data_IF_811244332730
#
_entry.id   IF_811244332730
#
_cell.length_a   1.000
_cell.length_b   1.000
_cell.length_c   1.000
_cell.angle_alpha   90.00
_cell.angle_beta   90.00
_cell.angle_gamma   90.00
#
_symmetry.space_group_name_H-M   'P 1'
#
loop_
_entity.id
_entity.type
_entity.pdbx_description
1 polymer ?
#
# COMPACT_ATOMS: atom_id res chain seq x y z
N UNK A 1 22.61 9.36 13.35
CA UNK A 1 21.86 8.35 13.71
C UNK A 1 22.52 7.15 14.25
N UNK A 2 23.55 7.19 14.83
CA UNK A 2 24.47 6.40 15.88
C UNK A 2 24.20 6.99 17.27
N UNK A 3 24.35 7.95 17.30
CA UNK A 3 23.82 8.83 19.06
C UNK A 3 22.75 9.74 18.69
N UNK A 4 21.78 9.39 19.76
CA UNK A 4 21.26 10.43 19.48
C UNK A 4 21.41 11.82 20.86
N UNK A 5 20.51 12.93 21.10
CA UNK A 5 21.00 13.66 21.76
C UNK A 5 21.57 12.80 23.23
N UNK A 6 22.42 13.70 24.11
CA UNK A 6 22.95 13.23 25.13
C UNK A 6 21.66 13.34 25.98
N UNK A 7 21.51 12.52 27.39
CA UNK A 7 20.58 12.66 28.51
C UNK A 7 20.78 13.96 29.12
N UNK A 8 19.82 14.60 29.39
CA UNK A 8 19.96 15.92 29.91
C UNK A 8 20.19 17.48 28.98
N UNK A 9 20.87 16.90 27.68
CA UNK A 9 21.14 17.88 27.28
C UNK A 9 19.75 19.14 26.68
N UNK A 10 20.13 20.14 26.12
CA UNK A 10 18.89 21.11 26.10
C UNK A 10 18.05 20.36 24.74
N UNK A 11 18.40 19.91 23.70
CA UNK A 11 17.78 19.01 22.42
C UNK A 11 17.10 17.56 22.86
N UNK A 12 17.41 17.65 24.28
CA UNK A 12 16.57 15.86 24.12
C UNK A 12 15.21 15.92 24.31
N UNK A 13 14.32 16.78 25.24
CA UNK A 13 13.56 16.55 25.00
C UNK A 13 12.28 16.77 23.70
N UNK A 14 13.25 18.03 23.26
CA UNK A 14 12.08 17.87 21.68
C UNK A 14 12.51 16.88 20.41
N UNK A 15 14.15 16.53 20.75
CA UNK A 15 14.29 15.03 19.70
C UNK A 15 13.43 13.82 20.08
N UNK A 16 12.80 14.02 21.78
CA UNK A 16 12.29 12.57 22.23
C UNK A 16 10.93 12.87 21.55
N UNK A 17 10.22 13.89 21.33
CA UNK A 17 8.93 14.36 21.05
C UNK A 17 8.79 13.82 19.91
N UNK A 18 9.59 14.91 18.99
CA UNK A 18 9.66 15.02 17.14
C UNK A 18 9.76 13.17 17.29
N UNK A 19 10.69 12.54 17.52
CA UNK A 19 10.61 11.09 17.00
C UNK A 19 9.10 9.96 17.68
N UNK A 20 8.71 10.59 18.78
CA UNK A 20 7.70 10.25 19.09
C UNK A 20 6.02 10.26 18.30
N UNK A 21 5.90 11.48 17.50
CA UNK A 21 4.98 12.28 17.13
C UNK A 21 5.21 11.63 15.28
N UNK A 22 6.70 11.52 14.99
CA UNK A 22 6.60 10.67 13.88
C UNK A 22 6.34 9.03 14.18
N UNK A 23 6.87 8.50 14.58
CA UNK A 23 6.50 7.27 14.99
C UNK A 23 5.19 6.76 15.14
N UNK A 24 4.29 7.79 16.04
CA UNK A 24 2.56 7.36 16.19
C UNK A 24 2.05 7.83 15.07
N UNK A 25 2.46 8.88 13.80
CA UNK A 25 2.00 9.15 12.53
C UNK A 25 2.01 8.00 11.89
N UNK A 26 3.17 7.39 12.08
CA UNK A 26 3.55 5.54 11.18
C UNK A 26 2.12 4.61 11.96
N UNK A 27 2.34 4.55 12.75
CA UNK A 27 1.58 3.87 13.59
C UNK A 27 0.35 4.12 12.73
N UNK A 28 -0.21 4.86 13.17
CA UNK A 28 -1.51 5.60 12.94
C UNK A 28 -2.24 4.94 11.40
N UNK A 29 -1.08 5.13 10.94
CA UNK A 29 -1.64 5.02 9.07
C UNK A 29 -0.98 3.76 8.76
N UNK A 30 -0.12 2.81 9.38
CA UNK A 30 -0.05 1.38 9.43
C UNK A 30 -1.63 0.70 9.60
N UNK A 31 -2.67 1.13 10.51
CA UNK A 31 -3.50 0.53 11.36
C UNK A 31 -4.61 0.58 10.21
N UNK A 32 -4.28 1.90 9.66
CA UNK A 32 -5.30 2.49 8.95
C UNK A 32 -5.32 1.56 7.59
N UNK A 33 -4.43 1.72 6.88
CA UNK A 33 -3.90 1.16 5.85
C UNK A 33 -4.03 -0.46 6.00
N UNK A 34 -3.95 -1.21 7.04
CA UNK A 34 -4.53 -2.55 7.00
C UNK A 34 -5.70 -2.85 6.95
N UNK A 35 -6.37 -2.03 8.02
CA UNK A 35 -7.93 -1.49 8.32
C UNK A 35 -8.71 -1.42 6.74
N UNK A 36 -8.27 -0.28 5.74
CA UNK A 36 -8.92 -0.23 4.80
C UNK A 36 -8.43 -0.97 3.79
N UNK A 37 -7.86 -1.55 3.43
CA UNK A 37 -6.84 -2.78 2.52
C UNK A 37 -8.04 -4.09 2.74
N UNK A 38 -7.98 -4.25 3.65
CA UNK A 38 -8.70 -5.52 4.04
C UNK A 38 -10.15 -5.82 3.95
N UNK A 39 -10.80 -4.33 3.58
CA UNK A 39 -11.98 -3.85 2.93
C UNK A 39 -12.33 -4.34 1.95
N UNK A 40 -11.54 -4.39 1.01
CA UNK A 40 -11.64 -3.88 -0.45
C UNK A 40 -11.73 -5.01 -0.62
N UNK A 41 -12.46 -5.40 -2.30
CA UNK A 41 -12.94 -6.61 -2.86
C UNK A 41 -11.59 -7.47 -2.98
N UNK A 42 -10.85 -8.55 -2.96
CA UNK A 42 -10.11 -9.16 -3.66
C UNK A 42 -8.79 -8.41 -3.08
N UNK A 43 -8.32 -8.24 -2.24
CA UNK A 43 -7.55 -7.35 -1.29
C UNK A 43 -7.40 -7.76 0.12
N UNK A 44 -5.96 -8.16 0.51
CA UNK A 44 -6.03 -9.36 1.66
C UNK A 44 -4.25 -8.38 2.33
N UNK A 45 -4.14 -7.50 3.25
CA UNK A 45 -3.34 -6.97 3.37
C UNK A 45 -2.82 -7.94 4.94
N UNK A 46 -1.62 -8.03 5.32
CA UNK A 46 -1.16 -8.38 6.69
C UNK A 46 -1.08 -7.18 7.65
N UNK A 47 -0.68 -7.37 8.88
CA UNK A 47 -0.61 -6.44 9.82
C UNK A 47 0.58 -5.63 9.47
N UNK A 48 0.94 -4.21 9.32
CA UNK A 48 1.92 -3.47 9.10
C UNK A 48 2.60 -3.31 10.33
N UNK A 49 3.29 -4.53 11.31
CA UNK A 49 4.33 -3.97 12.38
C UNK A 49 5.39 -3.20 12.28
N UNK A 50 5.97 -2.75 10.99
CA UNK A 50 7.61 -1.88 11.03
C UNK A 50 7.47 -1.71 9.39
N UNK A 51 8.67 -1.03 9.22
CA UNK A 51 9.08 -0.47 7.91
C UNK A 51 7.83 0.76 7.68
N UNK A 52 7.89 0.83 6.20
CA UNK A 52 6.87 1.75 5.72
C UNK A 52 5.74 1.45 5.22
N UNK A 53 6.03 0.41 4.16
CA UNK A 53 5.14 -0.10 3.48
C UNK A 53 4.14 -1.58 4.16
N UNK A 54 3.35 -1.45 3.26
CA UNK A 54 2.01 -2.55 3.26
C UNK A 54 2.92 -3.64 1.96
N UNK A 55 2.28 -4.90 2.04
CA UNK A 55 2.53 -6.12 0.90
C UNK A 55 1.58 -6.55 0.39
N UNK A 56 -0.22 -6.17 0.30
CA UNK A 56 -1.46 -6.51 0.23
C UNK A 56 -1.42 -7.63 -1.05
N UNK A 57 -1.69 -8.99 -0.70
CA UNK A 57 -2.01 -9.71 -1.91
C UNK A 57 -3.65 -9.33 -2.78
N UNK A 58 -3.35 -9.38 -3.83
CA UNK A 58 -4.81 -9.19 -4.93
C UNK A 58 -5.30 -10.66 -5.29
N UNK A 59 -6.47 -10.28 -4.80
CA UNK A 59 -6.95 -11.64 -5.85
C UNK A 59 -8.11 -11.34 -6.63
N UNK A 60 -7.11 -10.87 -8.04
CA UNK A 60 -7.78 -10.48 -9.56
C UNK A 60 -8.56 -11.17 -10.25
N UNK A 61 -9.66 -10.67 -10.42
CA UNK A 61 -10.82 -11.69 -11.71
C UNK A 61 -9.94 -12.18 -12.38
N UNK A 62 -10.83 -13.83 -12.66
CA UNK A 62 -10.10 -14.43 -13.52
C UNK A 62 -9.64 -13.91 -15.23
N UNK A 63 -11.04 -13.57 -15.51
CA UNK A 63 -10.78 -12.71 -17.16
C UNK A 63 -10.06 -11.59 -17.22
N UNK A 64 -9.64 -10.67 -16.27
CA UNK A 64 -8.48 -9.73 -15.98
C UNK A 64 -6.74 -10.41 -16.06
N UNK A 65 -6.76 -11.00 -15.65
CA UNK A 65 -5.38 -12.31 -15.49
C UNK A 65 -5.44 -13.02 -16.68
N UNK A 66 -6.64 -13.33 -17.34
CA UNK A 66 -6.50 -13.91 -18.27
C UNK A 66 -6.20 -13.17 -19.79
N UNK A 67 -6.38 -12.05 -19.93
CA UNK A 67 -6.21 -10.96 -20.34
C UNK A 67 -4.70 -10.37 -20.81
N UNK A 68 -4.07 -10.29 -19.23
CA UNK A 68 -2.87 -10.13 -19.16
C UNK A 68 -1.95 -11.13 -19.59
N UNK A 69 -2.18 -12.17 -19.57
CA UNK A 69 -1.57 -13.59 -19.76
C UNK A 69 -1.58 -13.86 -21.11
N UNK A 70 -3.01 -12.92 -22.12
CA UNK A 70 -2.78 -13.44 -23.95
C UNK A 70 -1.63 -12.32 -24.17
N UNK A 71 -1.34 -11.04 -23.67
CA UNK A 71 -0.31 -10.14 -23.65
C UNK A 71 0.90 -10.00 -23.24
N UNK A 72 1.26 -11.64 -22.94
CA UNK A 72 2.71 -11.32 -22.20
C UNK A 72 3.01 -10.41 -20.76
N UNK A 73 1.70 -10.02 -20.21
CA UNK A 73 2.29 -9.05 -19.23
C UNK A 73 1.49 -9.53 -18.00
N UNK A 74 2.10 -9.27 -16.74
CA UNK A 74 2.00 -9.66 -15.51
C UNK A 74 0.78 -8.99 -14.35
N UNK A 75 -0.15 -9.70 -13.91
CA UNK A 75 -1.85 -8.86 -13.95
C UNK A 75 -1.09 -7.82 -12.72
N UNK A 76 -0.34 -8.36 -11.94
CA UNK A 76 -0.31 -6.83 -10.72
C UNK A 76 0.56 -5.71 -11.24
N UNK A 77 1.46 -5.64 -12.32
CA UNK A 77 1.90 -5.14 -13.50
C UNK A 77 0.46 -4.08 -13.74
N UNK A 78 -0.25 -4.64 -14.88
CA UNK A 78 -1.67 -4.16 -15.43
C UNK A 78 -2.27 -3.24 -14.24
N UNK A 79 -2.40 -4.16 -13.15
CA UNK A 79 -3.68 -3.73 -12.38
C UNK A 79 -2.80 -2.30 -11.77
N UNK A 80 -1.45 -2.16 -11.63
CA UNK A 80 -0.62 -0.80 -10.76
C UNK A 80 -1.15 0.10 -12.18
N UNK A 81 -0.53 -0.32 -12.98
CA UNK A 81 -0.99 0.47 -14.61
C UNK A 81 -2.46 1.37 -14.27
N UNK A 82 -2.82 0.74 -14.61
CA UNK A 82 -4.63 0.83 -14.09
C UNK A 82 -5.30 1.95 -13.47
N UNK A 83 -4.39 1.39 -12.36
CA UNK A 83 -4.58 2.10 -11.11
C UNK A 83 -3.89 3.83 -11.07
N UNK A 84 -2.78 3.51 -12.01
CA UNK A 84 -2.00 5.14 -12.03
C UNK A 84 -2.75 5.49 -12.96
N UNK A 85 -3.16 5.51 -14.10
CA UNK A 85 -4.01 5.97 -14.81
C UNK A 85 -5.41 6.28 -14.54
N UNK A 86 -5.81 5.79 -14.23
CA UNK A 86 -7.34 6.16 -13.16
C UNK A 86 -7.40 7.21 -12.21
N UNK A 87 -6.22 7.03 -11.35
CA UNK A 87 -6.47 7.91 -10.13
C UNK A 87 -4.76 8.67 -9.55
N UNK A 88 -4.06 8.53 -10.76
CA UNK A 88 -2.48 9.17 -10.40
C UNK A 88 -2.45 8.87 -9.38
N UNK A 89 -2.38 7.45 -8.70
CA UNK A 89 -1.32 6.67 -7.39
C UNK A 89 -0.66 5.15 -8.30
N UNK A 90 0.81 6.40 -7.74
CA UNK A 90 1.66 5.04 -7.87
C UNK A 90 1.68 4.38 -7.31
N UNK A 91 2.01 2.68 -7.27
CA UNK A 91 2.41 1.65 -6.26
C UNK A 91 3.40 0.83 -7.37
N UNK A 92 4.21 -0.44 -6.55
CA UNK A 92 4.85 -1.26 -7.47
C UNK A 92 4.80 -2.25 -7.24
N UNK A 93 4.37 -3.07 -8.49
CA UNK A 93 3.81 -4.27 -8.86
C UNK A 93 5.08 -5.45 -8.38
N UNK A 94 4.20 -6.53 -7.49
CA UNK A 94 4.87 -7.50 -6.49
C UNK A 94 5.96 -8.95 -7.62
N UNK A 95 5.23 -8.61 -9.13
CA UNK A 95 6.59 -9.29 -9.93
C UNK A 95 7.82 -8.46 -9.91
N UNK A 96 7.92 -7.43 -9.14
CA UNK A 96 9.39 -6.74 -9.48
C UNK A 96 10.32 -7.35 -8.38
N UNK A 97 9.57 -8.04 -6.96
CA UNK A 97 10.04 -8.70 -5.87
C UNK A 97 10.19 -10.10 -6.00
N UNK A 98 9.94 -10.44 -6.65
CA UNK A 98 9.51 -11.85 -6.66
C UNK A 98 8.58 -12.45 -5.82
N UNK A 99 7.53 -13.13 -6.20
CA UNK A 99 6.25 -13.81 -5.38
C UNK A 99 5.93 -15.19 -5.71
N UNK A 100 5.20 -15.84 -4.94
CA UNK A 100 4.40 -16.72 -5.18
C UNK A 100 3.91 -17.12 -6.74
N UNK A 101 4.35 -18.42 -7.63
CA UNK A 101 3.46 -18.57 -8.70
C UNK A 101 1.94 -18.63 -8.72
N UNK A 102 1.27 -17.68 -9.30
CA UNK A 102 -0.41 -17.74 -9.37
C UNK A 102 -0.63 -16.41 -8.06
N UNK A 103 0.02 -15.76 -7.78
CA UNK A 103 -0.27 -14.74 -6.60
C UNK A 103 -0.18 -13.69 -7.03
N UNK A 104 -0.34 -12.71 -6.67
CA UNK A 104 -0.22 -11.47 -7.26
C UNK A 104 -0.24 -10.22 -6.29
N UNK A 105 0.87 -9.40 -5.81
CA UNK A 105 1.08 -8.65 -4.68
C UNK A 105 1.19 -6.94 -5.12
N UNK A 106 1.35 -6.18 -4.54
CA UNK A 106 1.73 -4.73 -4.43
C UNK A 106 2.37 -4.12 -3.36
N UNK A 107 3.26 -3.17 -3.49
CA UNK A 107 4.02 -2.45 -2.60
C UNK A 107 3.16 -1.21 -2.40
N UNK A 108 2.75 -0.26 -1.27
CA UNK A 108 2.00 0.48 -1.16
C UNK A 108 3.05 0.81 -0.08
N UNK A 109 2.96 2.48 -0.31
CA UNK A 109 3.97 2.99 1.34
C UNK A 109 2.98 3.83 2.30
N UNK A 110 3.19 3.61 3.35
CA UNK A 110 2.05 4.83 4.53
C UNK A 110 2.66 5.79 4.85
N UNK A 111 3.55 6.57 4.47
CA UNK A 111 4.20 7.77 3.98
C UNK A 111 3.55 8.91 3.80
N UNK A 112 2.59 9.14 3.03
CA UNK A 112 1.44 10.45 2.67
C UNK A 112 1.16 10.88 4.17
N UNK A 113 1.16 12.45 3.98
CA UNK A 113 0.23 13.21 5.38
C UNK A 113 -0.44 12.08 5.33
N UNK A 114 -1.31 12.47 6.82
CA UNK A 114 -3.03 12.07 6.82
C UNK A 114 -3.67 12.34 6.22
N UNK A 115 -4.27 13.56 5.74
CA UNK A 115 -5.41 14.04 4.37
C UNK A 115 -5.12 13.51 3.32
N UNK A 116 -4.16 13.58 3.15
CA UNK A 116 -3.69 12.66 1.43
C UNK A 116 -3.76 11.16 1.71
N UNK A 117 -3.26 10.50 2.62
CA UNK A 117 -3.31 9.50 3.20
C UNK A 117 -4.94 8.58 2.60
N UNK A 118 -5.65 9.38 3.52
CA UNK A 118 -7.45 8.62 3.63
C UNK A 118 -7.52 9.09 2.30
N UNK A 119 -7.44 10.55 1.67
CA UNK A 119 -7.55 10.74 -0.19
C UNK A 119 -7.19 9.19 -0.59
N UNK A 120 -5.62 8.60 -0.74
CA UNK A 120 -5.62 8.20 -1.27
C UNK A 120 -6.26 6.61 -1.39
N UNK A 121 -6.63 6.34 0.03
CA UNK A 121 -7.13 4.67 0.46
C UNK A 121 -8.33 5.16 -0.06
N UNK A 122 -9.05 6.09 -0.21
CA UNK A 122 -10.89 6.05 -0.75
C UNK A 122 -10.49 5.75 -2.20
N UNK A 123 -9.70 6.85 -3.15
CA UNK A 123 -9.60 6.26 -4.74
C UNK A 123 -9.28 5.05 -4.88
N UNK A 124 -8.13 4.58 -4.08
CA UNK A 124 -7.84 2.96 -4.08
C UNK A 124 -9.22 2.15 -3.68
N UNK A 125 -9.99 2.52 -3.41
CA UNK A 125 -11.50 2.15 -2.71
C UNK A 125 -11.93 1.80 -3.94
N UNK A 126 -12.72 2.91 -4.59
CA UNK A 126 -13.56 2.98 -5.44
C UNK A 126 -12.74 2.32 -7.06
N UNK A 127 -11.43 2.52 -7.05
CA UNK A 127 -10.84 1.68 -8.05
C UNK A 127 -10.89 0.00 -8.10
N UNK A 128 -10.07 -0.53 -6.92
CA UNK A 128 -10.73 -1.57 -6.69
C UNK A 128 -12.01 -2.06 -7.15
N UNK A 129 -13.47 -1.58 -6.59
CA UNK A 129 -14.51 -1.69 -6.87
C UNK A 129 -15.02 -1.98 -8.32
N UNK A 130 -14.64 -0.67 -9.03
CA UNK A 130 -14.76 -0.69 -10.32
C UNK A 130 -14.34 -1.73 -11.13
N UNK A 131 -12.87 -1.81 -11.14
CA UNK A 131 -12.10 -2.72 -11.25
C UNK A 131 -12.76 -4.13 -11.43
N UNK A 132 -13.65 -4.67 -10.16
CA UNK A 132 -14.24 -5.93 -9.75
C UNK A 132 -15.42 -5.95 -10.97
N UNK A 133 -16.11 -4.80 -10.81
CA UNK A 133 -17.22 -4.99 -11.47
C UNK A 133 -17.48 -5.09 -13.28
N UNK A 134 -16.00 -4.35 -13.95
CA UNK A 134 -15.43 -4.22 -14.95
C UNK A 134 -15.53 -6.22 -15.57
N UNK A 135 -14.55 -6.65 -14.44
CA UNK A 135 -13.85 -7.73 -15.04
C UNK A 135 -14.58 -9.16 -14.32
N UNK A 136 -15.55 -9.26 -13.57
CA UNK A 136 -16.80 -10.38 -12.91
C UNK A 136 -17.19 -9.97 -13.60
N UNK A 137 -17.96 -9.23 -14.54
CA UNK A 137 -19.53 -9.36 -15.31
C UNK A 137 -19.37 -9.78 -16.73
#
# INVERSE_FOLDING_TARGET
MVQGPAKGSPSQQLFDQEAQEIMAGLKRRALQATAALNEMPGIRCQPIEGAMYAFPSLALPARFVAKCAEIGQAADEAWCLELMESTGIVCVPGSGFGQKTGTFHVRMTILPPDDLFASMLKKLASFQVELHKEWEG
#
